data_IF_698628113333
#
_entry.id   IF_698628113333
#
_cell.length_a   1.000
_cell.length_b   1.000
_cell.length_c   1.000
_cell.angle_alpha   90.00
_cell.angle_beta   90.00
_cell.angle_gamma   90.00
#
_symmetry.space_group_name_H-M   'P 1'
#
loop_
_entity.id
_entity.type
_entity.pdbx_description
1 polymer ?
#
# COMPACT_ATOMS: atom_id res chain seq x y z
N UNK A 1 -0.66 -10.53 16.64
CA UNK A 1 -0.77 -9.89 16.20
C UNK A 1 -1.98 -8.83 16.22
N UNK A 2 -1.78 -7.39 16.20
CA UNK A 2 -3.38 -6.90 15.69
C UNK A 2 -3.34 -6.05 14.24
N UNK A 3 -4.87 -6.59 13.72
CA UNK A 3 -4.57 -6.28 11.87
C UNK A 3 -4.41 -4.54 12.05
N UNK A 4 -4.06 -4.04 12.52
CA UNK A 4 -4.04 -2.37 12.89
C UNK A 4 -2.04 -2.24 12.68
N UNK A 5 -1.95 -3.16 13.21
CA UNK A 5 -0.24 -3.24 13.24
C UNK A 5 0.32 -3.97 11.95
N UNK A 6 -0.16 -4.77 11.71
CA UNK A 6 0.02 -5.82 10.27
C UNK A 6 0.17 -4.58 9.41
N UNK A 7 -1.33 -3.57 9.41
CA UNK A 7 -1.74 -2.56 8.12
C UNK A 7 -0.64 -2.19 8.03
N UNK A 8 -0.12 -1.07 9.17
CA UNK A 8 0.89 -0.31 9.15
C UNK A 8 1.89 -0.69 8.69
N UNK A 9 2.58 -2.15 9.13
CA UNK A 9 3.82 -2.44 8.81
C UNK A 9 4.02 -2.63 7.69
N UNK A 10 2.56 -3.40 7.04
CA UNK A 10 2.89 -3.41 4.95
C UNK A 10 3.29 -2.22 4.75
N UNK A 11 2.02 -0.89 4.86
CA UNK A 11 2.58 0.07 4.61
C UNK A 11 3.58 0.82 4.53
N UNK A 12 4.21 0.39 5.80
CA UNK A 12 5.96 0.94 5.79
C UNK A 12 6.66 -0.17 4.94
N UNK A 13 6.69 -1.16 4.66
CA UNK A 13 7.33 -1.71 4.00
C UNK A 13 6.98 -1.69 2.66
N UNK A 14 5.91 -1.06 2.24
CA UNK A 14 5.54 -0.78 0.48
C UNK A 14 6.50 0.17 0.81
N UNK A 15 6.36 1.59 1.09
CA UNK A 15 7.43 2.58 1.46
C UNK A 15 8.49 2.92 1.28
N UNK A 16 9.10 1.99 2.04
CA UNK A 16 10.59 1.28 1.74
C UNK A 16 10.96 1.16 0.38
N UNK A 17 9.97 0.04 -0.36
CA UNK A 17 10.32 -0.43 -1.49
C UNK A 17 10.24 1.02 -2.19
N UNK A 18 9.18 1.82 -2.28
CA UNK A 18 9.11 2.66 -3.44
C UNK A 18 10.41 3.86 -2.90
N UNK A 19 10.99 4.34 -2.01
CA UNK A 19 11.91 5.14 -1.67
C UNK A 19 13.15 4.59 -2.37
N UNK A 20 13.19 3.55 -2.65
CA UNK A 20 14.65 2.83 -3.45
C UNK A 20 14.23 2.50 -4.55
N UNK A 21 13.14 2.71 -5.38
CA UNK A 21 13.33 3.01 -7.27
C UNK A 21 14.00 4.21 -7.45
N UNK A 22 13.99 3.76 -8.42
CA UNK A 22 14.98 5.07 -9.14
C UNK A 22 13.89 5.47 -10.52
N UNK A 23 13.66 6.53 -11.19
CA UNK A 23 13.31 7.50 -9.64
C UNK A 23 12.60 7.28 -8.87
N UNK A 24 12.32 7.47 -7.32
CA UNK A 24 11.45 7.13 -6.55
C UNK A 24 9.79 8.00 -6.71
N UNK A 25 9.15 6.66 -7.01
CA UNK A 25 7.56 7.47 -6.88
C UNK A 25 6.74 8.18 -5.81
N UNK A 26 7.06 9.29 -5.38
CA UNK A 26 6.62 10.42 -4.68
C UNK A 26 4.96 10.02 -4.53
N UNK A 27 3.78 9.58 -5.80
CA UNK A 27 3.01 10.29 -5.48
C UNK A 27 2.26 8.73 -4.92
N UNK A 28 2.95 7.47 -4.90
CA UNK A 28 2.34 6.50 -4.58
C UNK A 28 3.00 6.48 -3.03
N UNK A 29 4.20 7.53 -2.35
CA UNK A 29 4.64 7.16 -1.24
C UNK A 29 3.81 7.90 -0.21
N UNK A 30 3.30 8.96 -1.10
CA UNK A 30 2.23 9.62 -0.35
C UNK A 30 0.88 9.08 -0.26
N UNK A 31 0.42 8.63 -1.09
CA UNK A 31 -1.06 7.72 -0.53
C UNK A 31 -0.81 6.71 0.42
N UNK A 32 0.55 5.80 0.49
CA UNK A 32 0.62 4.94 1.48
C UNK A 32 0.61 5.98 2.92
N UNK A 33 1.65 6.75 2.98
CA UNK A 33 1.74 7.57 3.90
C UNK A 33 0.06 7.93 4.58
N UNK A 34 -0.69 8.73 3.71
CA UNK A 34 -2.01 9.33 4.06
C UNK A 34 -3.13 8.08 4.67
N UNK A 35 -2.79 6.85 4.22
CA UNK A 35 -3.60 5.69 4.39
C UNK A 35 -2.89 5.34 6.05
N UNK A 36 -2.01 4.97 6.13
CA UNK A 36 -1.38 5.04 7.51
C UNK A 36 -1.64 6.37 8.70
N UNK A 37 -1.43 7.31 7.93
CA UNK A 37 -2.94 8.47 9.05
C UNK A 37 -4.03 8.33 9.01
N UNK A 38 -4.82 8.44 8.18
CA UNK A 38 -5.98 7.91 8.11
C UNK A 38 -6.37 6.58 8.78
N UNK A 39 -5.39 5.33 9.17
CA UNK A 39 -5.91 4.28 9.53
C UNK A 39 -5.76 4.34 11.25
N UNK A 40 -5.27 5.22 11.88
CA UNK A 40 -4.88 5.75 13.06
C UNK A 40 -6.15 6.56 13.76
N UNK A 41 -7.12 6.85 12.70
CA UNK A 41 -7.94 7.69 13.01
C UNK A 41 -9.83 6.50 12.83
N UNK A 42 -9.72 5.90 11.87
CA UNK A 42 -10.31 5.06 10.92
C UNK A 42 -9.63 4.04 10.11
N UNK A 43 -9.73 2.82 10.71
CA UNK A 43 -8.93 1.63 9.69
C UNK A 43 -9.63 1.00 8.74
N UNK A 44 -10.86 1.09 8.98
CA UNK A 44 -11.74 0.68 7.85
C UNK A 44 -11.89 1.78 6.48
N UNK A 45 -12.30 2.88 6.56
CA UNK A 45 -12.08 4.34 5.95
C UNK A 45 -10.67 3.69 4.88
N UNK A 46 -9.48 4.09 6.00
CA UNK A 46 -8.53 3.66 5.59
C UNK A 46 -8.17 2.51 4.18
N UNK A 47 -8.14 1.18 4.71
CA UNK A 47 -8.48 0.52 4.23
C UNK A 47 -9.36 0.04 2.78
N UNK A 48 -10.74 0.93 3.25
CA UNK A 48 -11.48 1.24 1.54
C UNK A 48 -10.98 1.65 0.40
N UNK A 49 -10.52 3.12 1.24
CA UNK A 49 -9.76 3.91 0.33
C UNK A 49 -8.68 3.50 -0.37
N UNK A 50 -7.64 2.81 0.46
CA UNK A 50 -6.37 2.17 0.17
C UNK A 50 -6.89 1.31 -0.88
N UNK A 51 -7.85 0.01 -0.64
CA UNK A 51 -7.88 -0.47 -1.98
C UNK A 51 -8.71 0.10 -3.50
N UNK A 52 -9.31 0.29 -3.12
CA UNK A 52 -10.36 1.87 -4.10
C UNK A 52 -9.52 1.94 -5.23
N UNK A 53 -8.34 2.51 -4.25
CA UNK A 53 -6.78 3.60 -5.62
C UNK A 53 -5.51 2.11 -5.62
N UNK A 54 -5.76 1.13 -5.20
CA UNK A 54 -4.94 0.32 -5.47
C UNK A 54 -5.51 -0.34 -6.89
N UNK A 55 -6.70 -1.11 -6.52
CA UNK A 55 -7.78 -1.37 -8.13
C UNK A 55 -7.31 -0.34 -9.21
N UNK A 56 -7.64 1.03 -9.17
CA UNK A 56 -7.13 1.95 -9.78
C UNK A 56 -5.57 2.28 -9.99
N UNK A 57 -4.46 1.81 -9.31
CA UNK A 57 -3.40 2.46 -9.39
C UNK A 57 -2.53 1.32 -11.07
N UNK A 58 -1.99 1.97 -11.50
CA UNK A 58 -1.15 1.54 -12.89
C UNK A 58 0.07 1.07 -12.09
N UNK A 59 0.96 0.38 -13.05
CA UNK A 59 2.14 -0.48 -12.71
C UNK A 59 3.38 1.23 -12.90
N UNK A 60 4.37 1.12 -11.42
CA UNK A 60 4.95 2.84 -11.74
C UNK A 60 5.41 2.59 -13.08
N UNK A 61 5.78 4.06 -13.20
CA UNK A 61 6.34 4.21 -14.60
C UNK A 61 7.89 4.22 -14.88
N UNK A 62 8.81 4.22 -15.72
CA UNK A 62 9.80 3.95 -15.23
C UNK A 62 11.17 3.40 -14.56
N UNK A 63 10.41 2.19 -13.83
CA UNK A 63 10.58 1.16 -13.01
C UNK A 63 11.53 0.18 -13.37
N UNK A 64 12.21 -0.66 -13.43
CA UNK A 64 12.61 -1.96 -13.49
C UNK A 64 11.77 -3.01 -13.06
N UNK A 65 11.37 -3.89 -14.50
CA UNK A 65 10.14 -5.07 -14.46
C UNK A 65 10.94 -5.83 -12.49
N UNK A 66 11.84 -6.44 -12.22
CA UNK A 66 12.13 -6.71 -11.18
C UNK A 66 11.04 -6.39 -9.96
N UNK A 67 11.99 -4.25 -9.63
CA UNK A 67 11.39 -3.84 -9.07
C UNK A 67 9.40 -3.37 -9.47
N UNK A 68 9.28 -3.56 -10.48
CA UNK A 68 7.82 -3.64 -10.60
C UNK A 68 7.12 -4.82 -9.99
N UNK A 69 7.76 -5.98 -10.00
CA UNK A 69 7.40 -7.25 -9.52
C UNK A 69 7.40 -6.80 -7.96
N UNK A 70 8.20 -6.61 -7.34
CA UNK A 70 8.26 -6.99 -6.34
C UNK A 70 7.41 -5.74 -5.25
N UNK A 71 7.36 -5.05 -6.26
CA UNK A 71 6.10 -3.68 -5.63
C UNK A 71 4.85 -4.35 -5.92
N UNK A 72 4.46 -4.97 -7.14
CA UNK A 72 3.65 -6.06 -7.03
C UNK A 72 3.01 -6.81 -5.99
N UNK A 73 3.65 -7.56 -5.63
CA UNK A 73 3.80 -8.37 -4.52
C UNK A 73 3.75 -8.04 -2.90
N UNK A 74 4.29 -6.71 -3.18
CA UNK A 74 3.85 -5.86 -1.50
C UNK A 74 2.67 -5.19 -1.92
N UNK A 75 2.30 -4.80 -3.01
CA UNK A 75 0.84 -4.25 -2.90
C UNK A 75 -0.44 -5.40 -2.81
N UNK A 76 -0.21 -6.33 -3.59
CA UNK A 76 -1.14 -7.69 -3.00
C UNK A 76 -0.92 -7.68 -1.90
N UNK A 77 -0.02 -7.81 -0.85
CA UNK A 77 -0.08 -8.35 0.10
C UNK A 77 -1.10 -7.32 0.83
N UNK A 78 -0.53 -5.65 0.81
CA UNK A 78 -1.49 -4.96 1.49
C UNK A 78 -2.69 -4.82 1.52
N UNK A 79 -3.11 -5.05 0.02
CA UNK A 79 -4.45 -5.29 -0.60
C UNK A 79 -5.39 -6.29 0.22
N UNK A 80 -4.88 -7.47 0.51
CA UNK A 80 -5.30 -8.63 0.94
C UNK A 80 -5.51 -8.23 2.79
N UNK A 81 -4.35 -7.61 3.13
CA UNK A 81 -4.97 -7.41 4.66
C UNK A 81 -6.20 -5.91 4.51
N UNK A 82 -6.16 -5.29 3.75
CA UNK A 82 -7.67 -4.16 3.18
C UNK A 82 -8.50 -5.02 3.39
N UNK A 83 -8.72 -5.78 2.46
CA UNK A 83 -10.26 -6.85 2.06
C UNK A 83 -9.99 -7.16 3.55
N UNK A 84 -9.05 -7.95 4.32
CA UNK A 84 -10.09 -8.50 5.60
C UNK A 84 -10.44 -7.35 6.74
N UNK A 85 -9.85 -5.95 6.63
CA UNK A 85 -9.89 -5.39 7.10
C UNK A 85 -11.57 -4.77 7.44
N UNK A 86 -11.97 -5.02 5.57
CA UNK A 86 -12.90 -4.20 5.68
C UNK A 86 -14.07 -5.26 5.30
N UNK A 87 -13.81 -6.50 5.72
CA UNK A 87 -14.69 -7.76 5.98
C UNK A 87 -15.44 -8.42 3.97
N UNK A 88 -14.22 -8.04 3.52
CA UNK A 88 -13.92 -8.72 1.95
C UNK A 88 -13.62 -10.30 1.96
N UNK A 89 -14.65 -11.18 2.34
CA UNK A 89 -14.13 -12.77 2.49
C UNK A 89 -14.45 -12.89 0.87
#
# INVERSE_FOLDING_TARGET
MSVYGEFNRSLEDCVALLREIDPPDAARIAKFENAAREGRRDLTSAANGLLVWLETAGPPEGVSQLQCDELAHRVDHVASICRVIVGGT
#
